data_IF_144855104444
#
_entry.id   IF_144855104444
#
_cell.length_a   1.000
_cell.length_b   1.000
_cell.length_c   1.000
_cell.angle_alpha   90.00
_cell.angle_beta   90.00
_cell.angle_gamma   90.00
#
_symmetry.space_group_name_H-M   'P 1'
#
loop_
_entity.id
_entity.type
_entity.pdbx_description
1 polymer ?
#
# COMPACT_ATOMS: atom_id res chain seq x y z
N UNK A 1 -3.88 -18.96 -4.67
CA UNK A 1 -4.54 -17.74 -4.39
C UNK A 1 -4.18 -17.06 -2.87
N UNK A 2 -2.96 -16.48 -2.22
CA UNK A 2 -3.06 -16.24 -1.15
C UNK A 2 -4.23 -15.49 -0.66
N UNK A 3 -4.43 -14.94 0.74
CA UNK A 3 -5.75 -15.00 1.32
C UNK A 3 -5.36 -13.44 1.60
N UNK A 4 -5.97 -12.76 0.75
CA UNK A 4 -5.67 -11.24 1.43
C UNK A 4 -6.93 -10.64 2.08
N UNK A 5 -6.68 -10.03 3.10
CA UNK A 5 -7.47 -9.06 3.79
C UNK A 5 -8.32 -8.05 3.08
N UNK A 6 -9.25 -7.31 2.99
CA UNK A 6 -9.68 -6.30 1.56
C UNK A 6 -9.69 -4.87 2.36
N UNK A 7 -10.19 -5.65 3.65
CA UNK A 7 -10.24 -4.21 4.56
C UNK A 7 -8.77 -3.51 4.52
N UNK A 8 -7.77 -4.65 4.97
CA UNK A 8 -6.44 -4.22 5.05
C UNK A 8 -6.01 -3.60 3.55
N UNK A 9 -5.95 -4.14 2.85
CA UNK A 9 -5.76 -3.27 1.60
C UNK A 9 -6.11 -2.39 1.26
N UNK A 10 -7.14 -1.65 1.97
CA UNK A 10 -8.29 -0.74 1.81
C UNK A 10 -7.47 0.17 2.30
N UNK A 11 -7.47 0.01 3.76
CA UNK A 11 -6.49 0.95 4.75
C UNK A 11 -5.26 1.21 4.23
N UNK A 12 -4.24 0.26 3.85
CA UNK A 12 -3.22 0.96 3.15
C UNK A 12 -2.86 1.49 2.24
N UNK A 13 -4.00 1.35 1.14
CA UNK A 13 -3.98 2.11 0.59
C UNK A 13 -4.42 4.01 0.89
N UNK A 14 -5.15 3.84 2.02
CA UNK A 14 -5.40 5.29 2.52
C UNK A 14 -4.43 5.17 2.74
N UNK A 15 -3.23 4.88 3.71
CA UNK A 15 -2.08 5.11 4.22
C UNK A 15 -0.73 5.80 3.46
N UNK A 16 -0.95 5.10 2.23
CA UNK A 16 0.20 5.35 0.87
C UNK A 16 -0.68 6.48 0.36
N UNK A 17 -1.36 6.33 -0.18
CA UNK A 17 -1.81 8.25 -0.83
C UNK A 17 -1.91 9.34 -0.23
N UNK A 18 -1.88 9.17 1.07
CA UNK A 18 -1.50 10.10 2.10
C UNK A 18 -0.39 10.57 3.19
N UNK A 19 0.64 9.63 2.20
CA UNK A 19 2.08 9.40 2.78
C UNK A 19 2.12 9.55 4.22
N UNK A 20 1.38 8.43 4.95
CA UNK A 20 1.01 8.98 6.52
C UNK A 20 1.82 6.87 7.05
N UNK A 21 2.16 6.33 6.14
CA UNK A 21 3.31 5.03 6.33
C UNK A 21 4.17 5.09 7.44
N UNK A 22 4.58 5.90 7.14
CA UNK A 22 6.08 6.00 8.38
C UNK A 22 6.84 5.08 7.08
N UNK A 23 8.00 4.42 8.11
CA UNK A 23 9.08 3.61 7.78
C UNK A 23 8.15 2.00 7.96
N UNK A 24 8.90 1.11 7.50
CA UNK A 24 8.42 -0.61 7.55
C UNK A 24 7.86 -0.94 8.63
N UNK A 25 8.85 -0.24 9.70
CA UNK A 25 8.22 -1.01 10.95
C UNK A 25 6.70 -0.29 11.74
N UNK A 26 6.99 1.06 11.64
CA UNK A 26 5.73 1.86 11.57
C UNK A 26 4.56 1.70 11.01
N UNK A 27 4.55 1.48 9.40
CA UNK A 27 3.74 0.63 8.82
C UNK A 27 3.26 -0.88 9.04
N UNK A 28 3.74 -1.55 9.86
CA UNK A 28 3.53 -2.67 9.93
C UNK A 28 2.61 -2.60 11.31
N UNK A 29 2.94 -1.56 12.33
CA UNK A 29 2.37 -1.09 13.33
C UNK A 29 1.25 -0.77 13.72
N UNK A 30 1.19 -0.12 12.00
CA UNK A 30 -0.33 0.67 12.05
C UNK A 30 -1.09 -0.21 11.48
N UNK A 31 -0.98 -1.18 10.59
CA UNK A 31 -1.30 -2.58 10.50
C UNK A 31 -1.73 -3.92 10.76
N UNK A 32 -1.61 -3.64 12.46
CA UNK A 32 -1.65 -4.43 13.05
C UNK A 32 -1.12 -5.53 12.68
N UNK A 33 0.19 -5.99 12.41
CA UNK A 33 0.54 -7.16 11.57
C UNK A 33 2.48 -7.21 11.66
N UNK A 34 3.12 -8.23 11.54
CA UNK A 34 4.05 -8.30 11.38
C UNK A 34 4.92 -7.88 10.24
N UNK A 35 6.06 -7.53 9.87
CA UNK A 35 6.78 -6.90 8.89
C UNK A 35 7.16 -7.82 7.64
N UNK A 36 7.00 -8.81 7.98
CA UNK A 36 6.75 -9.91 6.94
C UNK A 36 5.56 -10.04 5.81
N UNK A 37 4.40 -9.90 6.90
CA UNK A 37 3.03 -10.00 6.61
C UNK A 37 2.89 -8.74 5.76
N UNK A 38 3.32 -7.73 6.26
CA UNK A 38 3.48 -6.47 5.17
C UNK A 38 3.67 -6.36 3.93
N UNK A 39 5.20 -6.94 4.07
CA UNK A 39 5.68 -7.16 2.61
C UNK A 39 4.94 -8.42 1.57
N UNK A 40 4.44 -9.15 2.54
CA UNK A 40 3.47 -9.89 1.34
C UNK A 40 2.58 -9.44 0.84
N UNK A 41 2.03 -8.67 1.81
CA UNK A 41 0.45 -7.45 1.16
C UNK A 41 1.15 -6.46 0.64
N UNK A 42 2.45 -5.39 0.22
CA UNK A 42 3.14 -5.04 -0.67
C UNK A 42 3.07 -5.94 -2.11
N UNK A 43 3.96 -6.92 -2.08
CA UNK A 43 4.19 -7.42 -2.85
C UNK A 43 2.78 -8.09 -3.65
N UNK A 44 1.93 -8.49 -2.90
CA UNK A 44 0.41 -9.18 -3.57
C UNK A 44 -0.24 -7.26 -4.38
N UNK A 45 -0.43 -6.28 -3.77
CA UNK A 45 -0.83 -4.94 -4.45
C UNK A 45 0.56 -4.97 -5.50
N UNK A 46 1.99 -5.13 -5.59
CA UNK A 46 2.51 -4.64 -6.65
C UNK A 46 2.48 -5.53 -7.95
N UNK A 47 2.00 -6.94 -7.89
CA UNK A 47 2.04 -8.10 -8.86
C UNK A 47 0.80 -8.28 -9.26
N UNK A 48 -0.28 -8.36 -8.54
CA UNK A 48 -1.64 -8.74 -8.50
C UNK A 48 -2.36 -7.81 -8.57
N UNK A 49 -2.31 -6.66 -8.20
CA UNK A 49 -3.00 -5.26 -8.52
C UNK A 49 -2.30 -4.10 -9.20
N UNK A 50 -1.01 -4.55 -9.82
CA UNK A 50 -0.09 -3.52 -10.78
C UNK A 50 0.12 -2.37 -10.40
N UNK A 51 0.31 -2.22 -9.00
CA UNK A 51 0.51 -0.71 -8.62
C UNK A 51 1.67 -0.87 -8.42
N UNK A 52 2.37 0.68 -8.62
CA UNK A 52 3.95 0.78 -8.42
C UNK A 52 4.38 1.35 -7.10
N UNK A 53 4.52 0.74 -5.83
CA UNK A 53 4.85 1.37 -4.86
C UNK A 53 6.16 1.57 -4.35
N UNK A 54 6.60 2.79 -3.79
CA UNK A 54 8.10 3.06 -3.55
C UNK A 54 8.31 3.87 -2.03
N UNK A 55 8.91 3.49 -1.47
CA UNK A 55 9.53 4.24 -0.49
C UNK A 55 10.66 5.07 -0.35
N UNK A 56 10.01 6.52 0.24
CA UNK A 56 11.11 7.58 -0.36
C UNK A 56 11.65 7.75 1.28
N UNK A 57 12.66 7.44 1.11
CA UNK A 57 14.09 7.60 2.15
C UNK A 57 13.89 8.75 2.99
N UNK A 58 14.12 10.17 2.11
CA UNK A 58 13.94 11.26 3.10
C UNK A 58 12.97 11.60 4.07
N UNK A 59 11.78 11.21 3.07
CA UNK A 59 10.54 11.80 4.24
C UNK A 59 9.99 10.19 4.58
N UNK A 60 10.81 9.31 4.16
CA UNK A 60 10.06 8.33 5.43
C UNK A 60 8.94 7.80 5.36
N UNK A 61 8.18 7.17 3.99
CA UNK A 61 6.96 7.03 4.31
C UNK A 61 6.90 6.06 2.52
N UNK A 62 5.92 5.27 2.48
CA UNK A 62 5.26 4.82 0.68
C UNK A 62 4.94 5.66 0.24
N UNK A 63 4.67 5.11 -0.69
CA UNK A 63 3.84 6.16 -1.88
C UNK A 63 3.74 5.81 -3.12
N UNK A 64 2.65 5.98 -3.94
CA UNK A 64 2.58 5.68 -5.26
C UNK A 64 3.35 6.37 -6.46
N UNK A 65 4.34 5.49 -7.24
CA UNK A 65 4.48 5.96 -8.62
C UNK A 65 3.56 5.81 -9.71
N UNK A 66 2.98 6.65 -10.01
CA UNK A 66 1.88 6.82 -11.16
C UNK A 66 0.57 6.33 -10.49
N UNK A 67 0.26 5.06 -10.66
CA UNK A 67 -1.33 4.52 -10.56
C UNK A 67 -1.19 4.13 -9.31
N UNK A 68 -2.42 4.62 -8.64
CA UNK A 68 -2.64 4.16 -7.42
C UNK A 68 -3.80 2.59 -7.11
N UNK A 69 -4.04 2.47 -5.89
CA UNK A 69 -5.36 1.20 -6.51
C UNK A 69 -6.25 1.10 -7.29
N UNK A 70 -7.04 3.22 -6.77
CA UNK A 70 -8.43 2.93 -7.56
C UNK A 70 -8.37 3.05 -9.64
N UNK A 71 -7.19 3.96 -9.46
CA UNK A 71 -6.56 4.14 -10.81
C UNK A 71 -6.46 2.40 -11.57
N UNK A 72 -5.60 1.87 -10.89
CA UNK A 72 -5.42 0.23 -11.26
C UNK A 72 -6.50 -0.63 -11.74
N UNK A 73 -7.47 -0.39 -10.98
CA UNK A 73 -9.24 -1.09 -10.67
C UNK A 73 -9.66 -0.52 -12.05
N UNK A 74 -9.23 0.43 -12.74
CA UNK A 74 -10.40 0.94 -14.01
C UNK A 74 -11.28 2.14 -13.37
N UNK A 75 -11.25 2.21 -11.93
CA UNK A 75 -12.31 3.59 -11.53
C UNK A 75 -11.67 5.15 -11.77
N UNK A 76 -13.01 5.95 -12.10
CA UNK A 76 -12.42 7.40 -12.40
C UNK A 76 -12.65 8.12 -11.41
N UNK A 77 -11.44 8.84 -10.87
CA UNK A 77 -11.53 9.58 -9.39
C UNK A 77 -12.35 10.65 -10.18
N UNK A 78 -13.97 10.48 -9.81
CA UNK A 78 -14.51 12.00 -9.86
C UNK A 78 -14.02 12.68 -8.90
N UNK A 79 -13.61 13.96 -9.15
CA UNK A 79 -12.73 15.39 -8.58
C UNK A 79 -13.90 16.14 -7.86
#
# INVERSE_FOLDING_TARGET
>A
MKRVDLKKILYMDFLIRHKCTGTSKEFAAKMDMSRSTLFEYIAYMRDELEVCILFDKFLGTYYYDGKNLYTSLGFKVVG
#
